data_IF_422571335364
#
_entry.id   IF_422571335364
#
_cell.length_a   1.000
_cell.length_b   1.000
_cell.length_c   1.000
_cell.angle_alpha   90.00
_cell.angle_beta   90.00
_cell.angle_gamma   90.00
#
_symmetry.space_group_name_H-M   'P 1'
#
loop_
_entity.id
_entity.type
_entity.pdbx_description
1 polymer ?
#
# COMPACT_ATOMS: atom_id res chain seq x y z
N UNK A 1 1.60 -53.83 15.50
CA UNK A 1 0.41 -52.88 15.94
C UNK A 1 0.61 -51.35 15.33
N UNK A 2 -0.71 -51.05 14.61
CA UNK A 2 -0.37 -50.33 13.17
C UNK A 2 -0.76 -48.74 13.64
N UNK A 3 0.34 -48.23 13.15
CA UNK A 3 0.70 -46.67 12.93
C UNK A 3 -0.49 -45.72 13.66
N UNK A 4 0.22 -44.65 13.81
CA UNK A 4 -0.56 -42.87 14.01
C UNK A 4 0.18 -42.00 14.00
N UNK A 5 1.35 -41.99 12.92
CA UNK A 5 2.04 -40.78 12.97
C UNK A 5 1.47 -39.48 11.73
N UNK A 6 0.73 -39.39 12.32
CA UNK A 6 -0.40 -38.47 11.27
C UNK A 6 0.92 -36.92 11.49
N UNK A 7 1.52 -36.84 10.37
CA UNK A 7 2.26 -35.82 9.80
C UNK A 7 1.39 -34.90 9.70
N UNK A 8 0.59 -34.30 10.41
CA UNK A 8 0.06 -33.05 10.25
C UNK A 8 0.63 -32.67 8.95
N UNK A 9 0.13 -32.60 7.58
CA UNK A 9 0.87 -32.15 6.85
C UNK A 9 1.01 -30.51 6.40
N UNK A 10 2.26 -30.03 6.96
CA UNK A 10 2.56 -28.77 6.82
C UNK A 10 1.35 -28.06 5.21
N UNK A 11 0.49 -27.65 6.02
CA UNK A 11 -0.53 -26.59 4.81
C UNK A 11 0.10 -25.77 3.65
N UNK A 12 0.52 -25.87 2.81
CA UNK A 12 1.08 -25.33 1.83
C UNK A 12 1.41 -23.71 2.32
N UNK A 13 2.31 -23.52 2.30
CA UNK A 13 2.50 -21.60 3.18
C UNK A 13 1.85 -20.59 1.96
N UNK A 14 0.55 -20.53 2.56
CA UNK A 14 0.02 -19.85 1.45
C UNK A 14 0.41 -18.17 1.23
N UNK A 15 0.36 -17.68 -0.09
CA UNK A 15 1.35 -16.41 -0.38
C UNK A 15 0.94 -15.36 0.84
N UNK A 16 2.02 -14.39 1.27
CA UNK A 16 1.80 -13.37 1.99
C UNK A 16 0.32 -12.70 1.61
N UNK A 17 0.00 -12.19 0.45
CA UNK A 17 -0.53 -11.56 -0.02
C UNK A 17 -0.93 -12.68 -1.29
N UNK A 18 -2.53 -12.03 -1.32
CA UNK A 18 -3.25 -12.52 -2.68
C UNK A 18 -3.05 -11.90 -3.83
N UNK A 19 -3.09 -12.21 -5.06
CA UNK A 19 -2.84 -11.61 -6.63
C UNK A 19 -3.39 -10.50 -6.47
N UNK A 20 -4.54 -10.21 -5.50
CA UNK A 20 -5.67 -8.71 -5.97
C UNK A 20 -4.63 -7.98 -4.93
N UNK A 21 -4.43 -8.17 -3.72
CA UNK A 21 -3.01 -7.47 -2.83
C UNK A 21 -1.84 -7.28 -3.17
N UNK A 22 -1.33 -7.93 -3.54
CA UNK A 22 -0.32 -7.82 -4.86
C UNK A 22 -0.42 -6.17 -5.44
N UNK A 23 -1.13 -6.66 -6.72
CA UNK A 23 -1.79 -5.73 -7.43
C UNK A 23 -1.96 -3.87 -7.07
N UNK A 24 -2.97 -4.22 -5.73
CA UNK A 24 -3.04 -3.23 -5.22
C UNK A 24 -1.92 -2.16 -4.64
N UNK A 25 -0.97 -3.26 -3.75
CA UNK A 25 0.13 -2.69 -3.48
C UNK A 25 0.89 -1.65 -4.34
N UNK A 26 1.20 -2.43 -5.70
CA UNK A 26 1.70 -1.38 -6.40
C UNK A 26 1.10 -0.64 -6.80
N UNK A 27 -0.14 -0.62 -6.74
CA UNK A 27 -0.91 0.64 -7.32
C UNK A 27 -1.20 1.53 -5.87
N UNK A 28 -1.11 1.38 -4.82
CA UNK A 28 -0.89 2.45 -3.67
C UNK A 28 0.83 2.81 -4.00
N UNK A 29 1.51 1.96 -4.03
CA UNK A 29 3.23 3.06 -3.86
C UNK A 29 3.26 3.49 -4.96
N UNK A 30 2.94 3.41 -6.48
CA UNK A 30 2.51 4.63 -7.63
C UNK A 30 1.87 5.80 -7.32
N UNK A 31 0.90 5.43 -6.33
CA UNK A 31 -0.25 6.60 -6.19
C UNK A 31 0.34 7.21 -4.97
N UNK A 32 1.15 7.25 -3.80
CA UNK A 32 1.94 7.50 -3.19
C UNK A 32 2.64 8.65 -4.12
N UNK A 33 3.65 8.05 -4.61
CA UNK A 33 4.90 8.55 -5.35
C UNK A 33 3.80 9.92 -5.76
N UNK A 34 3.21 9.54 -7.02
CA UNK A 34 2.57 10.45 -7.88
C UNK A 34 1.59 11.67 -7.16
N UNK A 35 1.31 11.26 -5.89
CA UNK A 35 0.39 12.58 -5.14
C UNK A 35 1.76 13.15 -4.00
N UNK A 36 2.56 12.25 -3.22
CA UNK A 36 3.92 13.39 -3.45
C UNK A 36 4.41 14.34 -3.78
N UNK A 37 4.38 13.98 -5.46
CA UNK A 37 5.28 14.52 -6.46
C UNK A 37 3.95 15.82 -6.86
N UNK A 38 2.61 15.65 -7.10
CA UNK A 38 1.94 17.17 -7.04
C UNK A 38 1.47 17.91 -5.84
N UNK A 39 1.48 17.32 -4.86
CA UNK A 39 2.03 18.57 -3.56
C UNK A 39 3.47 18.79 -3.08
N UNK A 40 4.30 18.51 -3.89
CA UNK A 40 5.22 19.64 -3.92
C UNK A 40 5.60 20.08 -5.26
N UNK A 41 5.09 19.87 -6.51
CA UNK A 41 4.91 20.95 -7.28
C UNK A 41 4.14 22.40 -6.92
N UNK A 42 2.91 22.06 -6.26
CA UNK A 42 2.19 22.51 -5.50
C UNK A 42 2.90 23.92 -4.70
N UNK A 43 3.39 23.17 -3.52
CA UNK A 43 4.14 23.89 -2.50
C UNK A 43 5.28 24.15 -2.91
N UNK A 44 6.21 24.05 -3.88
CA UNK A 44 7.31 24.57 -4.49
C UNK A 44 6.75 26.23 -5.57
N UNK A 45 5.76 25.57 -6.24
CA UNK A 45 5.18 27.20 -6.97
C UNK A 45 5.09 27.95 -6.34
N UNK A 46 6.24 29.40 -7.06
CA UNK A 46 6.18 30.70 -6.59
C UNK A 46 4.85 31.56 -5.99
N UNK A 47 4.17 31.43 -6.81
CA UNK A 47 2.61 31.34 -6.67
C UNK A 47 1.60 30.38 -7.40
N UNK A 48 1.10 29.62 -6.63
CA UNK A 48 0.39 28.46 -6.79
C UNK A 48 -0.86 29.32 -7.15
N UNK A 49 -1.64 28.87 -7.81
CA UNK A 49 -3.40 29.41 -8.24
C UNK A 49 -4.05 29.16 -7.13
N UNK A 50 -5.12 29.54 -7.13
CA UNK A 50 -6.66 29.06 -5.63
C UNK A 50 -6.77 27.69 -5.90
N UNK A 51 -7.07 27.52 -7.12
CA UNK A 51 -7.35 26.22 -7.12
C UNK A 51 -6.47 24.87 -7.39
N UNK A 52 -4.79 25.47 -7.55
CA UNK A 52 -3.92 24.38 -6.54
C UNK A 52 -4.39 24.44 -5.54
N UNK A 53 -3.81 25.58 -4.62
CA UNK A 53 -4.02 25.42 -3.24
C UNK A 53 -5.20 24.96 -2.74
N UNK A 54 -6.36 25.00 -3.62
CA UNK A 54 -7.68 24.67 -2.74
C UNK A 54 -8.15 23.25 -2.72
N UNK A 55 -7.07 22.29 -4.02
CA UNK A 55 -6.60 20.73 -4.05
C UNK A 55 -5.88 20.18 -2.79
N UNK A 56 -4.86 20.85 -2.21
CA UNK A 56 -4.08 20.12 -1.33
C UNK A 56 -5.04 19.08 -0.33
N UNK A 57 -5.22 19.69 0.03
CA UNK A 57 -6.52 19.22 1.38
C UNK A 57 -6.84 17.92 0.69
N UNK A 58 -7.47 18.08 -0.13
CA UNK A 58 -7.55 16.75 -0.98
C UNK A 58 -6.39 15.39 -1.45
N UNK A 59 -5.32 16.21 -1.97
CA UNK A 59 -4.55 15.39 -1.92
C UNK A 59 -3.71 14.74 -1.08
N UNK A 60 -3.45 15.66 0.12
CA UNK A 60 -3.11 14.94 1.18
C UNK A 60 -4.45 14.33 1.94
N UNK A 61 -5.26 14.19 1.92
CA UNK A 61 -6.37 13.32 2.41
C UNK A 61 -6.15 11.52 1.45
N UNK A 62 -5.99 11.98 0.37
CA UNK A 62 -5.35 10.78 -0.51
C UNK A 62 -4.17 10.19 -0.52
N UNK A 63 -3.34 10.94 0.13
CA UNK A 63 -1.96 10.52 0.34
C UNK A 63 -1.88 9.84 2.04
N UNK A 64 -2.46 10.51 2.44
CA UNK A 64 -2.61 9.58 4.00
C UNK A 64 -3.18 8.20 3.80
N UNK A 65 -4.19 8.29 2.97
CA UNK A 65 -5.18 6.99 2.71
C UNK A 65 -4.16 5.58 1.64
N UNK A 66 -3.59 6.47 0.84
CA UNK A 66 -2.82 5.04 0.03
C UNK A 66 -1.69 4.75 0.81
N UNK A 67 -1.01 5.65 1.47
CA UNK A 67 0.09 5.56 2.64
C UNK A 67 -0.21 3.99 3.80
N UNK A 68 -1.29 4.46 4.09
CA UNK A 68 -2.21 3.73 5.18
C UNK A 68 -2.30 2.26 4.50
N UNK A 69 -2.47 1.71 2.74
CA UNK A 69 -2.71 1.01 2.68
C UNK A 69 -1.16 0.27 2.61
N UNK A 70 0.02 0.86 1.71
CA UNK A 70 1.31 0.29 1.50
C UNK A 70 1.05 0.29 2.70
N UNK A 71 1.43 0.70 3.58
CA UNK A 71 1.67 0.22 5.40
C UNK A 71 1.33 -0.92 5.79
N UNK A 72 -0.37 -1.24 5.42
CA UNK A 72 -0.74 -2.02 5.75
C UNK A 72 -0.85 -3.72 5.32
N UNK A 73 -0.38 -3.48 3.84
CA UNK A 73 -0.33 -5.18 2.69
C UNK A 73 1.62 -4.72 2.94
N UNK A 74 2.44 -4.28 3.08
CA UNK A 74 3.51 -4.66 3.39
C UNK A 74 3.55 -4.83 4.75
N UNK A 75 2.70 -4.72 5.79
CA UNK A 75 3.21 -5.29 7.12
C UNK A 75 2.57 -6.49 7.20
N UNK A 76 1.71 -6.79 6.21
CA UNK A 76 0.71 -8.03 5.92
C UNK A 76 1.83 -9.63 5.08
N UNK A 77 2.28 -8.85 4.55
CA UNK A 77 3.53 -9.30 3.68
C UNK A 77 4.62 -10.02 4.56
N UNK A 78 5.34 -8.82 5.42
CA UNK A 78 6.24 -9.07 6.29
C UNK A 78 5.88 -10.37 7.38
N UNK A 79 4.62 -9.85 7.78
CA UNK A 79 4.41 -11.09 8.89
C UNK A 79 4.40 -12.13 8.68
N UNK A 80 4.71 -13.11 6.78
CA UNK A 80 4.33 -14.21 6.36
C UNK A 80 5.50 -14.69 5.47
N UNK A 81 6.74 -13.65 5.34
CA UNK A 81 7.92 -13.84 5.17
C UNK A 81 8.96 -14.32 5.89
#
# INVERSE_FOLDING_TARGET
MVGRGAARGAAPRRPALTPREENRLIEAEDAVWELEDQIAEIEAAESPTPEQQAQLPELRERLERETAVVERLTAKRDRRS
#
